data_IF_666139475376
#
_entry.id   IF_666139475376
#
_cell.length_a   1.000
_cell.length_b   1.000
_cell.length_c   1.000
_cell.angle_alpha   90.00
_cell.angle_beta   90.00
_cell.angle_gamma   90.00
#
_symmetry.space_group_name_H-M   'P 1'
#
loop_
_entity.id
_entity.type
_entity.pdbx_description
1 polymer ?
#
# COMPACT_ATOMS: atom_id res chain seq x y z
N UNK A 1 19.68 8.34 -8.37
CA UNK A 1 20.32 7.56 -7.81
C UNK A 1 21.54 8.09 -6.82
N UNK A 2 21.41 8.35 -5.63
CA UNK A 2 22.34 9.02 -4.84
C UNK A 2 23.52 8.33 -4.58
N UNK A 3 24.67 9.01 -3.94
CA UNK A 3 25.61 7.49 -3.79
C UNK A 3 24.93 6.35 -2.57
N UNK A 4 25.09 4.78 -2.57
CA UNK A 4 24.56 4.35 -1.25
C UNK A 4 25.60 5.20 0.06
N UNK A 5 26.58 5.29 0.11
CA UNK A 5 27.56 5.64 1.46
C UNK A 5 26.42 6.59 2.12
N UNK A 6 25.50 7.70 1.57
CA UNK A 6 24.77 8.71 2.34
C UNK A 6 23.22 8.79 1.93
N UNK A 7 23.26 7.70 1.97
CA UNK A 7 21.52 7.28 2.06
C UNK A 7 20.87 8.09 2.85
N UNK A 8 20.85 8.47 3.99
CA UNK A 8 20.11 9.09 4.93
C UNK A 8 19.61 10.00 4.41
N UNK A 9 20.97 11.04 4.10
CA UNK A 9 20.92 12.21 3.82
C UNK A 9 20.17 12.60 2.54
N UNK A 10 19.60 11.52 1.50
CA UNK A 10 18.79 12.05 0.23
C UNK A 10 17.06 11.46 0.24
N UNK A 11 17.14 10.99 1.42
CA UNK A 11 15.80 10.88 1.50
C UNK A 11 14.61 11.59 1.91
N UNK A 12 13.95 11.51 0.95
CA UNK A 12 12.58 12.32 0.89
C UNK A 12 11.95 12.52 2.10
N UNK A 13 11.60 14.02 2.58
CA UNK A 13 11.14 14.11 4.02
C UNK A 13 10.57 15.10 3.89
N UNK A 14 9.56 15.14 5.38
CA UNK A 14 8.54 16.77 5.43
C UNK A 14 8.00 17.04 4.19
N UNK A 15 7.60 16.21 3.67
CA UNK A 15 6.86 16.42 1.95
C UNK A 15 5.34 16.21 2.18
N UNK A 16 4.11 17.08 1.39
CA UNK A 16 2.54 17.14 1.26
C UNK A 16 2.72 16.58 -0.35
N UNK A 17 2.05 15.35 -0.51
CA UNK A 17 1.43 14.84 -1.52
C UNK A 17 0.17 15.20 -1.73
N UNK A 18 -0.88 15.85 -2.07
CA UNK A 18 -2.05 16.25 -1.89
C UNK A 18 -2.57 16.80 -3.63
N UNK A 19 -4.05 16.61 -3.32
CA UNK A 19 -5.31 16.94 -4.11
C UNK A 19 -4.93 16.49 -5.57
N UNK A 20 -3.93 15.05 -5.69
CA UNK A 20 -3.54 14.77 -7.34
C UNK A 20 -4.70 13.76 -7.87
N UNK A 21 -4.73 13.89 -9.10
CA UNK A 21 -5.30 12.98 -10.17
C UNK A 21 -4.63 11.99 -11.01
N UNK A 22 -4.50 11.25 -10.37
CA UNK A 22 -3.24 9.77 -10.89
C UNK A 22 -3.93 8.80 -12.16
N UNK A 23 -3.38 8.70 -13.64
CA UNK A 23 -4.24 7.36 -13.74
C UNK A 23 -3.33 6.98 -14.98
N UNK A 24 -3.67 5.51 -14.59
CA UNK A 24 -2.75 4.92 -15.79
C UNK A 24 -1.15 5.18 -15.89
N UNK A 25 -0.85 5.03 -14.40
CA UNK A 25 0.17 4.75 -14.52
C UNK A 25 0.72 3.55 -14.72
N UNK A 26 1.55 2.98 -15.53
CA UNK A 26 1.96 1.82 -15.70
C UNK A 26 3.20 1.01 -16.29
N UNK A 27 3.86 -0.02 -15.68
CA UNK A 27 5.36 0.04 -16.07
C UNK A 27 5.37 -0.55 -17.27
N UNK A 28 6.70 0.37 -17.70
CA UNK A 28 6.81 0.22 -19.76
C UNK A 28 7.56 -1.00 -19.73
N UNK A 29 8.42 -1.22 -18.24
CA UNK A 29 9.48 -2.94 -18.31
C UNK A 29 8.93 -4.02 -17.84
N UNK A 30 7.78 -4.30 -18.02
CA UNK A 30 6.94 -5.43 -18.17
C UNK A 30 6.94 -5.95 -16.93
N UNK A 31 7.38 -5.34 -15.82
CA UNK A 31 6.83 -5.70 -14.76
C UNK A 31 5.69 -5.62 -13.71
N UNK A 32 5.29 -4.81 -14.03
CA UNK A 32 3.54 -4.09 -14.06
C UNK A 32 3.55 -4.07 -12.59
N UNK A 33 4.20 -3.43 -12.04
CA UNK A 33 4.48 -2.41 -10.44
C UNK A 33 4.43 -1.33 -10.57
N UNK A 34 4.28 -0.31 -11.36
CA UNK A 34 4.12 1.10 -10.90
C UNK A 34 3.37 1.48 -10.07
N UNK A 35 3.42 2.22 -9.45
CA UNK A 35 2.48 2.82 -7.97
C UNK A 35 2.11 4.33 -9.01
N UNK A 36 0.25 4.27 -8.65
CA UNK A 36 -0.05 5.54 -9.11
C UNK A 36 0.66 6.74 -8.21
N UNK A 37 0.78 6.78 -6.94
CA UNK A 37 1.50 7.42 -6.44
C UNK A 37 2.45 6.79 -5.41
N UNK A 38 4.03 6.95 -5.60
CA UNK A 38 4.95 6.02 -4.90
C UNK A 38 5.77 6.87 -3.86
N UNK A 39 6.34 6.25 -2.85
CA UNK A 39 7.06 6.78 -1.73
C UNK A 39 7.79 5.94 -1.06
N UNK A 40 9.19 6.07 -1.79
CA UNK A 40 10.59 4.74 -1.71
C UNK A 40 11.10 5.43 -0.39
N UNK A 41 11.31 4.66 0.78
CA UNK A 41 11.84 4.99 1.90
C UNK A 41 12.09 6.50 2.42
N UNK A 42 10.58 7.17 1.96
CA UNK A 42 10.49 8.45 2.90
C UNK A 42 10.44 8.56 4.11
N UNK A 43 10.36 9.89 4.89
CA UNK A 43 10.28 10.00 6.24
C UNK A 43 9.39 11.14 6.10
N UNK A 44 8.62 11.16 7.36
CA UNK A 44 7.59 12.25 7.73
C UNK A 44 6.63 12.93 6.55
N UNK A 45 6.33 11.89 5.29
CA UNK A 45 5.05 12.93 4.22
C UNK A 45 3.97 12.30 4.79
N UNK A 46 3.35 13.19 4.15
CA UNK A 46 1.95 12.95 4.18
C UNK A 46 1.25 12.60 2.82
N UNK A 47 0.57 11.63 2.94
CA UNK A 47 0.31 11.88 1.04
C UNK A 47 -1.76 11.72 1.76
N UNK A 48 -2.40 12.64 0.58
CA UNK A 48 -3.91 13.22 1.40
C UNK A 48 -4.31 13.65 0.16
N UNK A 49 -5.39 13.25 0.01
CA UNK A 49 -6.66 13.85 -0.75
C UNK A 49 -6.20 13.40 -1.97
N UNK A 50 -6.18 12.21 -2.43
CA UNK A 50 -5.57 12.02 -4.03
C UNK A 50 -6.33 10.54 -4.48
N UNK A 51 -6.49 10.62 -5.79
CA UNK A 51 -7.46 9.83 -6.54
C UNK A 51 -6.67 9.22 -7.14
N UNK A 52 -6.31 7.71 -7.49
CA UNK A 52 -5.58 7.15 -8.20
C UNK A 52 -6.27 5.92 -8.97
N UNK A 53 -6.54 5.55 -9.97
CA UNK A 53 -7.36 5.16 -11.02
C UNK A 53 -6.40 4.26 -12.12
N UNK A 54 -7.05 3.01 -12.54
CA UNK A 54 -6.11 2.34 -13.82
C UNK A 54 -4.82 2.40 -13.62
N UNK A 55 -4.23 2.30 -12.41
CA UNK A 55 -2.57 2.18 -12.51
C UNK A 55 -2.00 0.83 -12.04
N UNK A 56 -1.08 -0.16 -12.24
CA UNK A 56 -0.77 -1.20 -11.53
C UNK A 56 -0.92 -1.24 -10.25
N UNK A 57 -0.52 -0.36 -9.50
CA UNK A 57 -0.80 -0.43 -8.25
C UNK A 57 -1.92 1.06 -7.88
N UNK A 58 -2.38 1.09 -7.00
CA UNK A 58 -3.25 2.18 -6.76
C UNK A 58 -2.20 3.21 -5.97
N UNK A 59 -1.23 2.95 -4.93
CA UNK A 59 -0.69 4.14 -3.96
C UNK A 59 0.70 2.77 -3.11
N UNK A 60 1.69 3.23 -3.11
CA UNK A 60 2.58 2.05 -2.83
C UNK A 60 3.78 3.12 -1.51
N UNK A 61 3.96 2.43 -0.57
CA UNK A 61 4.70 2.98 0.41
C UNK A 61 5.41 1.96 0.66
N UNK A 62 6.86 2.28 0.08
CA UNK A 62 7.95 1.41 0.19
C UNK A 62 9.72 1.77 0.53
N UNK A 63 9.93 0.67 0.64
CA UNK A 63 10.93 1.10 0.86
C UNK A 63 12.24 -0.50 -0.05
N UNK A 64 12.69 -0.14 -1.01
CA UNK A 64 13.71 -0.98 -1.33
C UNK A 64 15.00 -1.06 -1.50
N UNK A 65 15.44 -0.77 -0.91
CA UNK A 65 16.91 -1.16 -0.26
C UNK A 65 17.34 -1.60 0.93
N UNK A 66 18.09 -2.10 0.90
CA UNK A 66 18.46 -3.01 2.23
C UNK A 66 18.95 -1.58 3.35
N UNK A 67 18.29 -2.12 4.36
CA UNK A 67 18.83 -1.25 5.60
C UNK A 67 18.07 0.30 5.73
N UNK A 68 17.32 0.48 4.73
CA UNK A 68 15.91 1.67 4.72
C UNK A 68 14.62 1.37 5.01
N UNK A 69 14.44 2.28 5.51
CA UNK A 69 12.74 2.25 6.31
C UNK A 69 12.39 3.63 5.96
N UNK A 70 11.15 3.32 5.48
CA UNK A 70 10.17 4.33 5.29
C UNK A 70 9.05 4.61 6.71
N UNK A 71 9.08 5.79 7.34
CA UNK A 71 8.60 5.75 8.55
C UNK A 71 7.95 7.21 8.72
N UNK A 72 7.16 7.23 9.40
CA UNK A 72 6.09 8.57 9.91
C UNK A 72 5.72 8.99 8.66
N UNK A 73 5.03 7.95 7.94
CA UNK A 73 4.30 8.22 6.65
C UNK A 73 2.91 8.34 7.18
N UNK A 74 1.85 9.54 6.72
CA UNK A 74 0.71 9.40 6.85
C UNK A 74 0.16 9.44 5.93
N UNK A 75 -0.59 8.55 5.48
CA UNK A 75 -1.66 8.23 3.81
C UNK A 75 -3.08 8.15 4.39
N UNK A 76 -3.74 9.48 3.88
CA UNK A 76 -5.53 9.73 4.40
C UNK A 76 -6.17 10.37 3.50
N UNK A 77 -7.37 10.25 3.47
CA UNK A 77 -8.44 10.57 2.68
C UNK A 77 -8.57 10.59 1.40
N UNK A 78 -7.68 9.33 0.99
CA UNK A 78 -7.32 9.16 -0.46
C UNK A 78 -8.49 8.08 -1.23
N UNK A 79 -8.72 8.14 -2.33
CA UNK A 79 -9.46 7.63 -3.27
C UNK A 79 -8.59 6.49 -4.29
N UNK A 80 -8.77 5.26 -3.82
CA UNK A 80 -7.96 4.52 -4.93
C UNK A 80 -8.85 2.90 -5.69
N UNK A 81 -8.87 3.46 -6.93
CA UNK A 81 -9.94 2.01 -7.25
C UNK A 81 -9.95 1.62 -8.93
N UNK A 82 -10.55 0.60 -9.19
CA UNK A 82 -9.86 0.28 -10.06
C UNK A 82 -8.25 -0.43 -11.40
N UNK A 83 -7.56 -0.25 -9.93
CA UNK A 83 -6.21 -0.41 -10.05
C UNK A 83 -5.80 -2.07 -10.33
N UNK A 84 -4.89 -2.41 -11.39
CA UNK A 84 -4.82 -3.49 -12.00
C UNK A 84 -4.49 -4.80 -11.13
N UNK A 85 -3.62 -4.13 -9.85
CA UNK A 85 -3.22 -5.52 -9.06
C UNK A 85 -3.12 -5.65 -7.77
N UNK A 86 -3.52 -4.04 -6.90
CA UNK A 86 -3.72 -3.70 -5.31
C UNK A 86 -4.08 -2.27 -5.68
N UNK A 87 -4.82 -1.66 -4.57
CA UNK A 87 -5.61 -0.88 -4.14
C UNK A 87 -4.21 -0.04 -3.47
N UNK A 88 -4.20 -0.25 -1.93
CA UNK A 88 -2.97 0.36 -1.14
C UNK A 88 -2.21 -0.71 -0.92
N UNK A 89 -0.73 -0.38 -0.87
CA UNK A 89 0.37 -0.94 -0.89
C UNK A 89 1.47 -0.81 0.59
N UNK A 90 1.92 -1.37 1.14
CA UNK A 90 3.27 -0.67 2.26
C UNK A 90 4.24 -1.88 2.49
N UNK A 91 5.35 -1.25 2.46
CA UNK A 91 5.84 -2.33 3.05
C UNK A 91 7.44 -2.38 2.08
N UNK A 92 8.33 -3.05 3.06
CA UNK A 92 9.76 -3.74 2.31
C UNK A 92 9.57 -4.54 0.77
N UNK A 93 10.43 -4.71 0.04
CA UNK A 93 10.57 -5.51 -1.24
C UNK A 93 10.69 -7.13 -0.80
N UNK A 94 11.86 -6.78 0.16
CA UNK A 94 11.56 -8.51 0.03
C UNK A 94 12.41 -8.43 1.35
N UNK A 95 12.39 -10.03 2.24
CA UNK A 95 13.64 -10.00 3.36
C UNK A 95 14.86 -9.27 3.64
N UNK A 96 15.09 -8.70 4.70
CA UNK A 96 15.63 -7.63 4.95
C UNK A 96 15.93 -6.81 3.74
N UNK A 97 15.46 -6.31 3.02
CA UNK A 97 15.17 -5.19 1.71
C UNK A 97 14.30 -4.49 1.70
N UNK A 98 14.31 -3.27 2.76
CA UNK A 98 13.26 -2.59 3.11
C UNK A 98 12.39 -2.84 4.32
N UNK A 99 11.92 -1.63 4.87
CA UNK A 99 10.72 -2.16 5.59
C UNK A 99 9.88 -0.52 6.00
N UNK A 100 8.46 -0.60 5.84
CA UNK A 100 7.51 0.50 6.44
C UNK A 100 7.43 0.27 8.23
N UNK A 101 7.13 1.37 8.68
CA UNK A 101 7.11 1.13 10.29
C UNK A 101 6.26 2.58 10.62
N UNK A 102 5.96 2.65 11.94
CA UNK A 102 6.02 3.80 12.68
C UNK A 102 4.70 4.70 12.22
N UNK A 103 3.90 4.37 10.57
CA UNK A 103 3.13 5.28 9.83
C UNK A 103 1.39 4.91 10.01
N UNK A 104 0.86 5.55 9.68
CA UNK A 104 -0.75 5.44 9.73
C UNK A 104 -1.14 5.71 8.24
N UNK A 105 -2.25 4.73 8.22
CA UNK A 105 -2.88 4.70 6.77
C UNK A 105 -4.84 4.68 7.05
N UNK A 106 -5.03 6.14 7.13
CA UNK A 106 -6.51 6.39 7.92
C UNK A 106 -7.69 6.79 6.45
N UNK A 107 -8.74 7.02 6.89
CA UNK A 107 -10.05 7.30 6.21
C UNK A 107 -9.65 6.69 4.55
N UNK A 108 -8.91 6.34 4.01
CA UNK A 108 -8.99 6.16 2.81
C UNK A 108 -10.01 5.19 2.13
N UNK A 109 -10.40 5.43 0.52
CA UNK A 109 -11.41 4.37 0.09
C UNK A 109 -10.91 3.97 -1.06
N UNK A 110 -10.93 2.63 -0.79
CA UNK A 110 -9.72 1.37 -1.61
C UNK A 110 -11.29 0.57 -2.11
N UNK A 111 -11.55 0.58 -3.34
CA UNK A 111 -12.69 -0.31 -4.64
C UNK A 111 -12.61 -0.92 -5.66
N UNK A 112 -12.38 -2.20 -5.86
CA UNK A 112 -12.31 -2.27 -6.89
C UNK A 112 -10.90 -2.85 -7.70
N UNK A 113 -10.13 -2.81 -6.64
CA UNK A 113 -8.65 -2.78 -7.28
C UNK A 113 -8.32 -4.48 -7.42
N UNK A 114 -7.41 -4.57 -7.90
CA UNK A 114 -6.76 -6.26 -8.19
C UNK A 114 -7.85 -6.33 -9.41
N UNK A 115 -7.80 -5.59 -10.47
CA UNK A 115 -8.44 -6.23 -11.56
C UNK A 115 -8.13 -7.55 -12.94
N UNK A 116 -7.23 -7.56 -12.47
CA UNK A 116 -6.40 -8.60 -13.42
C UNK A 116 -6.55 -9.49 -12.63
N UNK A 117 -6.52 -9.88 -10.90
CA UNK A 117 -7.01 -10.84 -10.49
C UNK A 117 -5.32 -11.26 -9.98
N UNK A 118 -4.64 -10.60 -9.57
CA UNK A 118 -3.05 -10.89 -9.24
C UNK A 118 -3.12 -11.13 -8.14
N UNK A 119 -4.14 -11.17 -7.32
CA UNK A 119 -4.20 -11.85 -5.91
C UNK A 119 -3.72 -11.41 -4.51
N UNK A 120 -3.39 -9.41 -4.73
CA UNK A 120 -3.15 -8.77 -3.87
C UNK A 120 -4.28 -7.31 -3.12
N UNK A 121 -5.30 -7.62 -3.48
CA UNK A 121 -6.59 -7.08 -3.46
C UNK A 121 -6.65 -5.84 -3.24
N UNK A 122 -7.14 -5.27 -1.94
CA UNK A 122 -7.96 -3.88 -2.00
C UNK A 122 -6.60 -3.34 -0.73
N UNK A 123 -5.58 -4.10 0.34
CA UNK A 123 -4.64 -3.88 0.77
C UNK A 123 -3.78 -4.66 0.91
N UNK A 124 -2.65 -3.94 0.61
CA UNK A 124 -1.36 -5.23 0.77
C UNK A 124 -0.36 -4.89 1.39
N UNK A 125 0.18 -5.57 2.12
CA UNK A 125 1.45 -5.68 3.29
C UNK A 125 2.51 -6.87 3.08
N UNK A 126 3.85 -5.88 3.28
CA UNK A 126 4.87 -6.67 3.11
C UNK A 126 6.03 -6.14 3.89
N UNK A 127 7.10 -6.72 4.92
CA UNK A 127 7.49 -7.16 5.83
C UNK A 127 7.54 -5.11 6.51
N UNK A 128 6.28 -5.01 7.39
CA UNK A 128 6.13 -3.41 8.01
C UNK A 128 5.65 -4.47 9.06
N UNK A 129 5.90 -3.32 10.20
CA UNK A 129 6.29 -3.11 11.46
C UNK A 129 5.30 -2.20 12.03
N UNK A 130 4.61 -2.10 13.29
CA UNK A 130 4.58 -0.90 14.24
C UNK A 130 2.98 0.20 13.48
N UNK A 131 2.52 -0.40 12.41
CA UNK A 131 1.77 0.71 11.54
C UNK A 131 0.45 0.72 11.85
N UNK A 132 -0.50 1.96 11.48
CA UNK A 132 -1.70 1.70 12.55
C UNK A 132 -2.72 2.22 10.87
N UNK A 133 -3.20 0.53 10.74
CA UNK A 133 -4.60 0.93 9.58
C UNK A 133 -5.71 0.64 10.11
N UNK A 134 -6.67 2.27 10.10
CA UNK A 134 -7.90 2.61 10.82
C UNK A 134 -8.70 3.03 9.92
N UNK A 135 -9.93 3.11 10.50
CA UNK A 135 -11.54 4.07 9.44
C UNK A 135 -11.03 4.00 8.18
N UNK A 136 -10.70 2.66 7.43
CA UNK A 136 -10.42 2.91 6.23
C UNK A 136 -11.88 2.20 5.47
N UNK A 137 -12.27 2.35 3.96
CA UNK A 137 -13.03 1.50 3.68
C UNK A 137 -12.65 0.56 2.86
N UNK A 138 -12.93 -0.62 2.80
CA UNK A 138 -11.86 -1.48 1.14
C UNK A 138 -13.40 -2.43 0.88
N UNK A 139 -13.38 -2.48 -0.26
CA UNK A 139 -14.50 -3.05 -1.39
C UNK A 139 -13.86 -3.57 -2.58
N UNK A 140 -13.65 -5.02 -1.82
CA UNK A 140 -13.19 -6.05 -3.22
C UNK A 140 -13.46 -5.74 -4.37
N UNK A 141 -12.96 -6.74 -5.68
CA UNK A 141 -13.64 -7.09 -6.68
C UNK A 141 -14.79 -8.40 -6.61
N UNK A 142 -14.92 -8.73 -7.57
CA UNK A 142 -15.62 -10.52 -7.71
C UNK A 142 -14.82 -11.14 -6.83
N UNK A 143 -13.29 -11.46 -6.89
CA UNK A 143 -12.49 -12.67 -6.16
C UNK A 143 -12.22 -12.34 -4.66
N UNK A 144 -13.48 -11.32 -3.94
CA UNK A 144 -13.66 -10.98 -2.51
C UNK A 144 -12.05 -11.04 -1.94
N UNK A 145 -11.10 -10.63 -2.56
CA UNK A 145 -9.62 -10.74 -1.46
C UNK A 145 -9.20 -9.07 -0.75
N UNK A 146 -9.96 -8.87 0.34
CA UNK A 146 -9.55 -7.58 0.94
C UNK A 146 -8.56 -7.28 1.23
N UNK A 147 -7.95 -8.26 2.18
CA UNK A 147 -6.13 -8.66 2.84
C UNK A 147 -5.36 -8.75 2.12
N UNK A 148 -4.11 -8.96 1.36
CA UNK A 148 -3.18 -9.68 1.53
C UNK A 148 -1.38 -9.25 2.31
N UNK A 149 -1.51 -10.08 3.00
CA UNK A 149 -0.01 -9.88 4.06
C UNK A 149 0.88 -11.02 3.88
N UNK A 150 2.18 -10.88 3.11
CA UNK A 150 3.25 -11.41 3.52
C UNK A 150 3.56 -12.00 4.88
N UNK A 151 3.98 -12.84 4.83
CA UNK A 151 5.03 -13.31 6.11
C UNK A 151 5.93 -12.30 6.25
N UNK A 152 6.46 -12.20 7.87
CA UNK A 152 7.10 -10.77 8.71
C UNK A 152 6.63 -9.46 8.88
N UNK A 153 5.25 -9.90 8.62
CA UNK A 153 4.57 -8.57 9.38
C UNK A 153 4.46 -8.60 10.75
N UNK A 154 4.72 -7.55 11.50
CA UNK A 154 4.60 -7.91 13.35
C UNK A 154 4.23 -6.03 13.70
N UNK A 155 3.22 -6.12 14.87
CA UNK A 155 2.81 -5.19 15.43
C UNK A 155 2.05 -4.41 14.94
N UNK A 156 1.52 -4.49 13.54
CA UNK A 156 0.58 -3.70 12.63
C UNK A 156 -0.88 -3.54 13.18
N UNK A 157 -1.13 -2.80 13.69
CA UNK A 157 -2.89 -2.40 14.04
C UNK A 157 -3.98 -2.13 13.00
N UNK A 158 -4.82 -3.44 12.88
CA UNK A 158 -5.36 -3.01 11.99
C UNK A 158 -6.95 -2.89 12.26
N UNK A 159 -7.54 -1.61 12.85
CA UNK A 159 -9.18 -2.24 13.10
C UNK A 159 -9.95 -0.98 12.66
N UNK A 160 -11.10 -0.61 12.96
CA UNK A 160 -12.14 -0.06 12.79
C UNK A 160 -12.31 0.52 11.44
N UNK A 161 -11.79 -0.84 10.49
CA UNK A 161 -12.13 -0.15 9.29
C UNK A 161 -13.85 -0.82 8.16
N UNK A 162 -14.08 -0.89 7.67
CA UNK A 162 -15.35 -1.21 6.48
C UNK A 162 -14.70 -2.13 6.03
N UNK A 163 -15.01 -3.67 5.68
CA UNK A 163 -14.31 -4.42 4.65
C UNK A 163 -15.81 -5.07 4.46
N UNK A 164 -16.04 -4.83 3.05
CA UNK A 164 -17.05 -5.37 1.60
C UNK A 164 -16.48 -6.58 0.39
N UNK A 165 -16.97 -7.25 0.63
CA UNK A 165 -17.00 -8.38 -0.53
C UNK A 165 -18.21 -8.48 -1.31
N UNK A 166 -18.54 -8.75 -2.13
CA UNK A 166 -19.27 -8.98 -3.15
C UNK A 166 -20.24 -10.54 -2.82
N UNK A 167 -19.33 -11.38 -2.76
CA UNK A 167 -20.07 -12.49 -2.23
C UNK A 167 -20.28 -12.53 -1.04
N UNK A 168 -20.63 -11.47 0.31
CA UNK A 168 -20.82 -11.17 1.13
C UNK A 168 -19.97 -11.86 2.21
N UNK A 169 -19.80 -11.65 3.53
CA UNK A 169 -18.94 -11.61 4.63
C UNK A 169 -18.67 -13.69 4.52
N UNK A 170 -18.88 -14.14 3.88
CA UNK A 170 -18.87 -16.08 4.06
C UNK A 170 -17.71 -15.78 2.87
N UNK A 171 -17.91 -15.30 1.83
CA UNK A 171 -16.79 -15.11 1.02
C UNK A 171 -15.96 -14.41 1.13
N UNK A 172 -15.58 -13.56 2.18
CA UNK A 172 -14.45 -12.42 1.76
C UNK A 172 -12.98 -12.91 2.47
N UNK A 173 -12.47 -12.87 1.93
CA UNK A 173 -10.93 -13.57 1.82
C UNK A 173 -9.72 -12.13 2.52
N UNK A 174 -9.45 -13.06 3.66
CA UNK A 174 -7.97 -12.50 4.35
C UNK A 174 -6.80 -13.51 4.68
N UNK A 175 -6.02 -12.77 3.90
CA UNK A 175 -4.39 -13.31 3.90
C UNK A 175 -3.70 -12.62 5.11
N UNK A 176 -3.49 -13.84 6.11
CA UNK A 176 -2.74 -13.05 7.09
C UNK A 176 -1.07 -13.48 7.06
N UNK A 177 -0.21 -12.89 7.13
CA UNK A 177 1.10 -13.84 7.02
C UNK A 177 1.29 -14.85 6.32
N UNK A 178 1.17 -14.62 4.97
CA UNK A 178 1.06 -15.74 4.01
C UNK A 178 -0.13 -16.96 4.09
N UNK A 179 -1.36 -17.09 5.52
CA UNK A 179 -2.08 -18.01 5.99
C UNK A 179 -3.72 -17.23 5.45
N UNK A 180 -4.52 -18.34 4.57
CA UNK A 180 -6.16 -17.35 4.68
C UNK A 180 -6.86 -18.00 5.50
N UNK A 181 -8.01 -17.05 6.02
CA UNK A 181 -8.79 -17.18 7.19
C UNK A 181 -9.90 -16.66 6.60
#
# INVERSE_FOLDING_TARGET
CGDIVNFEQYLARNGVCSGNRVERARSSYGGGFAGGIYVDGGRDIVVEHNVVTESDLGMEIGAENPGIVASGIVVRNNVLHHNDKAGLVFGGYAAGVGRVRDSEFRNNTTYGNDTLGAGFGELWIQYADSNVVRNNVFVSTSANLLLQSDAGNTGNAIDHNVWWAPGGAAAARFVWNGSES
#
